data_IF_028712336873
#
_entry.id   IF_028712336873
#
_cell.length_a   1.000
_cell.length_b   1.000
_cell.length_c   1.000
_cell.angle_alpha   90.00
_cell.angle_beta   90.00
_cell.angle_gamma   90.00
#
_symmetry.space_group_name_H-M   'P 1'
#
loop_
_entity.id
_entity.type
_entity.pdbx_description
1 polymer ?
#
# COMPACT_ATOMS: atom_id res chain seq x y z
N UNK A 1 18.43 -13.56 -10.28
CA UNK A 1 18.68 -11.43 -10.44
C UNK A 1 19.34 -11.52 -11.87
N UNK A 2 18.08 -11.05 -12.80
CA UNK A 2 18.88 -10.79 -13.92
C UNK A 2 19.76 -8.82 -13.50
N UNK A 3 20.92 -9.09 -14.15
CA UNK A 3 21.29 -7.36 -14.69
C UNK A 3 20.91 -6.85 -15.79
N UNK A 4 20.12 -5.64 -15.38
CA UNK A 4 19.20 -5.08 -15.99
C UNK A 4 20.17 -3.65 -16.52
N UNK A 5 19.89 -2.42 -17.43
CA UNK A 5 20.68 -1.46 -17.61
C UNK A 5 19.44 -0.37 -17.37
N UNK A 6 19.39 0.63 -16.59
CA UNK A 6 18.44 1.60 -16.91
C UNK A 6 19.25 3.08 -17.26
N UNK A 7 19.14 4.02 -17.85
CA UNK A 7 19.36 5.19 -17.58
C UNK A 7 18.47 6.13 -17.01
N UNK A 8 18.90 7.01 -16.40
CA UNK A 8 18.30 7.62 -15.50
C UNK A 8 18.98 9.48 -15.65
N UNK A 9 17.83 9.99 -15.38
CA UNK A 9 18.14 11.66 -15.76
C UNK A 9 19.17 11.52 -14.06
N UNK A 10 20.22 12.53 -14.83
CA UNK A 10 21.40 12.58 -13.53
C UNK A 10 20.80 13.73 -12.29
N UNK A 11 20.01 14.02 -12.21
CA UNK A 11 18.94 14.74 -11.33
C UNK A 11 18.27 13.71 -10.03
N UNK A 12 17.82 12.49 -10.97
CA UNK A 12 17.07 11.38 -10.77
C UNK A 12 18.23 10.33 -9.57
N UNK A 13 19.37 10.53 -10.74
CA UNK A 13 20.66 9.64 -10.16
C UNK A 13 21.27 9.75 -8.73
N UNK A 14 21.49 11.48 -8.82
CA UNK A 14 22.02 11.84 -7.61
C UNK A 14 21.07 11.91 -6.55
N UNK A 15 19.62 12.29 -6.46
CA UNK A 15 19.00 11.97 -5.29
C UNK A 15 18.42 10.79 -4.88
N UNK A 16 19.20 9.57 -5.66
CA UNK A 16 18.88 8.35 -5.56
C UNK A 16 19.86 7.90 -4.71
N UNK A 17 20.98 8.23 -5.11
CA UNK A 17 22.84 8.06 -4.24
C UNK A 17 22.24 9.08 -3.20
N UNK A 18 22.24 10.13 -2.59
CA UNK A 18 21.68 10.45 -1.86
C UNK A 18 20.94 9.81 -0.58
N UNK A 19 19.61 8.86 -1.31
CA UNK A 19 18.85 8.40 -0.35
C UNK A 19 19.54 6.65 0.41
N UNK A 20 20.43 6.34 -1.05
CA UNK A 20 21.15 5.47 -0.47
C UNK A 20 22.23 5.10 0.61
N UNK A 21 23.11 6.86 0.24
CA UNK A 21 23.67 6.71 1.83
C UNK A 21 23.21 7.12 2.56
N UNK A 22 22.19 7.74 2.95
CA UNK A 22 21.33 8.05 3.98
C UNK A 22 20.78 6.97 4.83
N UNK A 23 20.20 6.00 3.78
CA UNK A 23 20.10 4.69 4.57
C UNK A 23 20.83 3.03 4.39
N UNK A 24 21.87 3.66 3.92
CA UNK A 24 23.02 2.25 4.33
C UNK A 24 22.32 1.25 3.49
N UNK A 25 22.26 1.44 1.84
CA UNK A 25 21.49 0.78 1.13
C UNK A 25 22.50 0.99 -0.38
N UNK A 26 21.95 0.16 -1.26
CA UNK A 26 22.64 0.68 -2.49
C UNK A 26 21.41 1.31 -3.68
N UNK A 27 21.71 1.65 -4.57
CA UNK A 27 21.02 2.51 -5.32
C UNK A 27 20.12 1.13 -6.68
N UNK A 28 20.44 -0.23 -6.65
CA UNK A 28 19.77 -1.38 -7.26
C UNK A 28 19.06 -1.63 -6.26
N UNK A 29 18.74 -1.63 -5.27
CA UNK A 29 18.19 -2.03 -3.74
C UNK A 29 16.56 -0.73 -4.04
N UNK A 30 17.34 0.04 -3.81
CA UNK A 30 16.12 1.24 -3.93
C UNK A 30 15.12 0.86 -5.49
N UNK A 31 15.97 0.98 -6.25
CA UNK A 31 14.87 1.06 -7.73
C UNK A 31 14.63 -0.34 -7.51
N UNK A 32 14.64 -1.26 -6.80
CA UNK A 32 14.16 -2.80 -7.49
C UNK A 32 13.26 -2.26 -6.12
N UNK A 33 13.18 -2.26 -5.28
CA UNK A 33 11.78 -2.19 -4.32
C UNK A 33 10.95 -0.66 -5.00
N UNK A 34 11.10 0.04 -5.82
CA UNK A 34 10.44 0.99 -6.26
C UNK A 34 9.57 0.30 -7.42
N UNK A 35 10.46 -0.55 -8.22
CA UNK A 35 9.54 -1.18 -9.18
C UNK A 35 8.70 -1.89 -8.44
N UNK A 36 9.21 -2.82 -7.56
CA UNK A 36 8.36 -3.71 -6.49
C UNK A 36 6.92 -2.98 -6.22
N UNK A 37 7.49 -1.85 -5.70
CA UNK A 37 5.94 -1.04 -5.15
C UNK A 37 5.19 -1.00 -6.50
N UNK A 38 5.60 -0.18 -7.68
CA UNK A 38 4.80 0.48 -8.56
C UNK A 38 4.47 -0.41 -9.27
N UNK A 39 4.88 -2.00 -9.62
CA UNK A 39 4.47 -2.91 -10.68
C UNK A 39 4.63 -4.51 -10.04
N UNK A 40 4.81 -4.33 -8.55
CA UNK A 40 5.24 -5.53 -8.12
C UNK A 40 3.73 -6.22 -7.35
N UNK A 41 2.20 -5.33 -7.14
CA UNK A 41 1.08 -5.82 -6.85
C UNK A 41 0.86 -6.25 -8.76
N UNK A 42 0.69 -7.04 -9.09
CA UNK A 42 -0.17 -7.30 -9.97
C UNK A 42 -1.57 -7.15 -10.19
N UNK A 43 -2.19 -6.41 -10.87
CA UNK A 43 -3.70 -6.25 -10.63
C UNK A 43 -4.22 -7.47 -10.61
N UNK A 44 -3.95 -8.88 -11.17
CA UNK A 44 -4.67 -10.55 -10.27
C UNK A 44 -4.17 -10.71 -9.21
N UNK A 45 -2.98 -9.86 -8.75
CA UNK A 45 -2.75 -10.63 -6.84
C UNK A 45 -3.34 -9.33 -5.92
N UNK A 46 -3.51 -8.24 -6.45
CA UNK A 46 -4.80 -7.44 -5.80
C UNK A 46 -5.78 -7.78 -5.96
N UNK A 47 -6.40 -8.06 -7.19
CA UNK A 47 -7.67 -9.06 -7.52
C UNK A 47 -7.92 -10.50 -6.96
N UNK A 48 -6.86 -11.24 -6.71
CA UNK A 48 -7.15 -12.76 -5.91
C UNK A 48 -6.86 -12.12 -4.50
N UNK A 49 -6.60 -11.82 -3.88
CA UNK A 49 -6.26 -10.97 -2.14
C UNK A 49 -8.01 -10.57 -2.38
N UNK A 50 -8.37 -9.48 -3.02
CA UNK A 50 -9.86 -8.70 -2.80
C UNK A 50 -10.72 -10.18 -3.15
N UNK A 51 -10.82 -11.57 -3.98
CA UNK A 51 -11.33 -12.36 -4.26
C UNK A 51 -11.85 -13.28 -3.18
N UNK A 52 -9.78 -13.99 -2.55
CA UNK A 52 -9.86 -14.56 -1.41
C UNK A 52 -10.02 -14.25 0.02
N UNK A 53 -10.59 -12.69 0.28
CA UNK A 53 -11.26 -12.27 1.04
C UNK A 53 -12.35 -12.00 0.90
N UNK A 54 -13.10 -12.41 -0.43
CA UNK A 54 -14.50 -12.40 -0.07
C UNK A 54 -15.30 -13.07 0.46
N UNK A 55 -16.39 -12.10 1.10
CA UNK A 55 -17.26 -13.08 2.04
C UNK A 55 -16.84 -13.22 3.55
N UNK A 56 -15.69 -13.02 3.52
CA UNK A 56 -15.05 -13.46 4.96
C UNK A 56 -16.08 -12.94 6.43
N UNK A 57 -17.15 -11.54 5.51
CA UNK A 57 -17.59 -11.54 7.02
C UNK A 57 -19.53 -12.08 6.78
N UNK A 58 -19.59 -12.29 5.66
CA UNK A 58 -21.05 -13.34 5.28
C UNK A 58 -21.37 -13.74 6.20
N UNK A 59 -21.08 -14.80 6.94
CA UNK A 59 -22.05 -15.59 8.18
C UNK A 59 -21.37 -15.24 9.52
N UNK A 60 -21.10 -13.75 9.67
CA UNK A 60 -20.88 -13.21 11.12
C UNK A 60 -22.10 -12.71 11.40
N UNK A 61 -22.65 -13.32 12.19
CA UNK A 61 -23.56 -12.91 13.34
C UNK A 61 -23.69 -12.21 14.61
N UNK A 62 -22.37 -11.80 14.67
CA UNK A 62 -21.89 -10.84 15.95
C UNK A 62 -22.26 -9.44 15.86
N UNK A 63 -22.20 -9.05 14.70
CA UNK A 63 -22.12 -7.78 14.52
C UNK A 63 -23.59 -6.83 14.22
N UNK A 64 -24.65 -7.53 14.26
CA UNK A 64 -25.94 -7.58 14.11
C UNK A 64 -26.00 -6.74 12.55
N UNK A 65 -27.11 -6.00 12.24
CA UNK A 65 -27.71 -5.73 11.09
C UNK A 65 -25.69 -4.91 10.54
N UNK A 66 -25.43 -5.22 9.55
CA UNK A 66 -24.84 -4.71 8.22
C UNK A 66 -24.79 -3.16 8.35
N UNK A 67 -25.78 -2.70 7.89
CA UNK A 67 -26.42 -1.31 7.52
C UNK A 67 -26.34 -0.48 8.59
N UNK A 68 -26.51 -0.92 10.37
CA UNK A 68 -26.64 -0.31 11.67
C UNK A 68 -25.14 -0.35 11.91
N UNK A 69 -24.59 -1.14 11.50
CA UNK A 69 -23.28 -1.53 12.53
C UNK A 69 -22.31 -0.30 11.44
N UNK A 70 -22.37 -0.33 10.09
CA UNK A 70 -21.59 0.88 9.41
C UNK A 70 -22.00 2.17 9.12
N UNK A 71 -23.64 2.70 9.61
CA UNK A 71 -23.59 3.70 10.24
C UNK A 71 -23.22 4.42 12.06
N UNK A 72 -23.37 3.29 12.58
CA UNK A 72 -22.22 3.71 13.71
C UNK A 72 -20.58 3.91 13.53
N UNK A 73 -19.81 3.23 13.21
CA UNK A 73 -18.66 3.70 12.40
C UNK A 73 -18.56 4.73 11.85
N UNK A 74 -19.28 5.09 11.10
CA UNK A 74 -19.28 6.07 10.09
C UNK A 74 -19.33 7.51 11.36
N UNK A 75 -20.38 7.63 11.59
CA UNK A 75 -20.63 8.71 12.53
C UNK A 75 -19.56 8.91 13.51
N UNK A 76 -18.78 7.88 14.58
CA UNK A 76 -17.92 7.70 15.16
C UNK A 76 -16.24 8.64 15.06
N UNK A 77 -16.54 8.12 13.14
CA UNK A 77 -15.29 8.56 13.05
C UNK A 77 -15.53 9.92 12.34
N UNK A 78 -16.43 10.70 12.45
CA UNK A 78 -16.63 12.03 12.09
C UNK A 78 -16.72 12.69 13.61
N UNK A 79 -17.18 11.95 14.56
CA UNK A 79 -16.86 12.27 15.98
C UNK A 79 -15.48 12.87 16.41
N UNK A 80 -14.88 11.04 16.02
CA UNK A 80 -13.00 11.71 16.14
C UNK A 80 -12.42 12.65 15.59
N UNK A 81 -12.90 13.43 14.39
CA UNK A 81 -12.05 13.95 13.53
C UNK A 81 -12.58 15.41 14.17
N UNK A 82 -13.61 15.80 14.34
CA UNK A 82 -14.18 16.73 15.03
C UNK A 82 -13.52 16.93 16.50
N UNK A 83 -13.41 16.06 16.81
CA UNK A 83 -12.59 16.61 18.54
C UNK A 83 -11.08 16.58 18.11
N UNK A 84 -10.01 16.51 17.11
CA UNK A 84 -8.67 16.76 16.51
C UNK A 84 -8.52 18.19 15.81
N UNK A 85 -9.93 18.49 15.89
CA UNK A 85 -9.19 20.17 15.05
C UNK A 85 -10.04 21.03 16.16
#
# INVERSE_FOLDING_TARGET
>A
MVRTQLYLDETVHRRLRGLARQQGRTISELVRDALVRAYGAGADEREATLRAIEGLWRDRTDIGDTSGYVRRLRRDTHRLRRRQA
#
